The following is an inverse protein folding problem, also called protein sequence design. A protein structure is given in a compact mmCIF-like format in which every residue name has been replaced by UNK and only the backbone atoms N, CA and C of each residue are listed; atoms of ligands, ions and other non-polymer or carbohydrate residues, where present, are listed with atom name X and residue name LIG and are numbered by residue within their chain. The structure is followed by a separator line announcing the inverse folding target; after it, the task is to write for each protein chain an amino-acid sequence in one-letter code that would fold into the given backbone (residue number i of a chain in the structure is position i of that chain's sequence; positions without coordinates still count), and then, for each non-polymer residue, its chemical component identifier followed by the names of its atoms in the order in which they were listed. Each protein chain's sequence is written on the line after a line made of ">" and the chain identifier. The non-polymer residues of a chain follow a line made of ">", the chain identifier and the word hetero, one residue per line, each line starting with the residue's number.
data_IF_572300342073
#
_entry.id   IF_572300342073
#
_cell.length_a   1.000
_cell.length_b   1.000
_cell.length_c   1.000
_cell.angle_alpha   90.00
_cell.angle_beta   90.00
_cell.angle_gamma   90.00
#
_symmetry.space_group_name_H-M   'P 1'
#
loop_
_entity.id
_entity.type
_entity.pdbx_description
1 polymer ?
#
# COMPACT_ATOMS: atom_id res chain seq x y z
N UNK A 1 45.58 -17.22 -46.83
CA UNK A 1 44.06 -17.04 -46.30
C UNK A 1 44.21 -16.50 -45.35
N UNK A 2 43.47 -15.48 -45.12
CA UNK A 2 43.56 -14.57 -44.01
C UNK A 2 42.39 -14.74 -43.15
N UNK A 3 41.98 -15.64 -42.11
CA UNK A 3 40.60 -15.85 -41.44
C UNK A 3 40.43 -14.89 -40.82
N UNK A 4 38.96 -14.17 -40.60
CA UNK A 4 38.40 -13.00 -40.09
C UNK A 4 37.79 -13.73 -38.66
N UNK A 5 38.28 -13.37 -37.85
CA UNK A 5 37.68 -14.09 -36.30
C UNK A 5 36.69 -13.12 -36.10
N UNK A 6 35.68 -12.83 -36.07
CA UNK A 6 33.92 -12.24 -35.54
C UNK A 6 34.41 -12.01 -34.18
N UNK A 7 34.65 -11.17 -33.64
CA UNK A 7 34.74 -10.78 -32.16
C UNK A 7 32.41 -10.12 -32.02
N UNK A 8 32.11 -11.12 -31.24
CA UNK A 8 30.61 -11.52 -30.88
C UNK A 8 30.47 -10.15 -29.93
N UNK A 9 30.15 -8.81 -30.26
CA UNK A 9 30.19 -8.46 -28.84
C UNK A 9 28.69 -8.90 -28.20
N UNK A 10 28.85 -9.40 -26.89
CA UNK A 10 27.98 -9.87 -26.49
C UNK A 10 27.43 -8.65 -25.51
N UNK A 11 26.10 -7.98 -26.03
CA UNK A 11 25.24 -6.79 -25.35
C UNK A 11 24.56 -7.11 -24.00
N UNK A 12 25.12 -6.76 -23.07
CA UNK A 12 24.94 -7.38 -21.59
C UNK A 12 23.52 -5.99 -21.15
N UNK A 13 22.47 -6.39 -21.33
CA UNK A 13 21.30 -5.99 -21.29
C UNK A 13 21.45 -5.71 -19.56
N UNK A 14 21.19 -4.30 -18.97
CA UNK A 14 21.28 -4.05 -17.33
C UNK A 14 19.83 -4.97 -17.24
N UNK A 15 19.98 -5.72 -16.13
CA UNK A 15 19.06 -6.47 -15.47
C UNK A 15 18.54 -5.46 -14.58
N UNK A 16 17.24 -5.41 -15.82
CA UNK A 16 15.82 -4.45 -14.64
C UNK A 16 15.61 -5.54 -13.08
N UNK A 17 15.71 -4.32 -12.11
CA UNK A 17 15.47 -5.18 -10.94
C UNK A 17 14.20 -4.80 -11.12
N UNK A 18 13.27 -5.93 -10.73
CA UNK A 18 11.74 -5.85 -10.85
C UNK A 18 11.23 -5.20 -9.40
N UNK A 19 10.89 -4.27 -9.94
CA UNK A 19 9.52 -3.90 -8.24
C UNK A 19 8.51 -3.92 -8.13
N UNK A 20 8.94 -4.18 -7.04
CA UNK A 20 7.37 -5.20 -6.50
C UNK A 20 6.50 -3.83 -6.44
N UNK A 21 5.28 -4.49 -6.59
CA UNK A 21 4.00 -3.58 -6.92
C UNK A 21 3.77 -2.74 -5.48
N UNK A 22 3.18 -1.79 -5.02
CA UNK A 22 2.73 -1.08 -3.91
C UNK A 22 0.89 -0.97 -4.60
N UNK A 23 0.46 -0.97 -3.97
CA UNK A 23 -1.11 -0.78 -3.67
C UNK A 23 -1.68 -0.12 -2.67
N UNK A 24 -3.41 0.72 -3.15
CA UNK A 24 -3.63 1.37 -2.11
C UNK A 24 -5.10 1.98 -2.61
N UNK A 25 -5.48 3.09 -1.89
CA UNK A 25 -6.38 4.27 -3.09
C UNK A 25 -5.60 5.30 -3.48
N UNK A 26 -5.99 5.52 -4.46
CA UNK A 26 -5.51 6.79 -5.13
C UNK A 26 -6.23 7.90 -4.66
N UNK A 27 -5.35 9.08 -4.39
CA UNK A 27 -5.97 10.92 -4.24
C UNK A 27 -5.55 11.57 -4.60
N UNK A 28 -5.73 12.59 -4.73
CA UNK A 28 -5.25 13.81 -5.17
C UNK A 28 -4.41 14.68 -4.37
N UNK A 29 -3.10 15.19 -4.38
CA UNK A 29 -2.53 16.04 -3.12
C UNK A 29 -3.30 16.98 -3.16
N UNK A 30 -4.03 17.83 -1.85
CA UNK A 30 -5.04 18.48 -1.32
C UNK A 30 -4.29 19.68 -1.95
N UNK A 31 -2.49 20.19 -1.84
CA UNK A 31 -2.06 21.15 -2.01
C UNK A 31 -0.41 21.60 -1.60
N UNK A 32 0.11 22.10 -2.10
CA UNK A 32 1.30 22.43 -2.52
C UNK A 32 2.34 21.17 -1.03
N UNK A 33 3.39 20.41 -1.42
CA UNK A 33 3.73 19.61 -0.58
C UNK A 33 5.29 20.12 -0.43
N UNK A 34 5.81 19.70 0.98
CA UNK A 34 7.20 20.18 0.86
C UNK A 34 8.18 19.57 0.16
N UNK A 35 7.69 18.49 -0.86
CA UNK A 35 9.09 17.85 -1.57
C UNK A 35 9.30 18.56 -2.84
N UNK A 36 8.03 19.73 -3.30
CA UNK A 36 8.34 20.23 -4.52
C UNK A 36 8.61 19.82 -5.72
N UNK A 37 8.44 18.41 -6.13
CA UNK A 37 8.69 17.46 -7.16
C UNK A 37 7.65 17.44 -8.35
N UNK A 38 6.69 18.30 -8.05
CA UNK A 38 5.49 18.18 -8.83
C UNK A 38 4.75 16.71 -8.83
N UNK A 39 4.41 16.49 -7.71
CA UNK A 39 3.69 15.14 -7.26
C UNK A 39 2.15 15.75 -7.15
N UNK A 40 1.34 14.92 -7.95
CA UNK A 40 0.28 15.11 -7.97
C UNK A 40 -0.86 14.54 -7.02
N UNK A 41 -0.55 12.99 -6.94
CA UNK A 41 -1.27 12.17 -6.30
C UNK A 41 -0.31 11.53 -4.93
N UNK A 42 -1.19 11.01 -3.91
CA UNK A 42 -0.80 9.98 -2.85
C UNK A 42 -1.68 9.13 -2.68
N UNK A 43 -1.14 7.79 -2.27
CA UNK A 43 -2.06 6.45 -1.65
C UNK A 43 -2.00 6.58 -0.58
N UNK A 44 -4.00 6.68 -0.57
CA UNK A 44 -4.46 6.85 0.93
C UNK A 44 -3.98 5.75 1.71
N UNK A 45 -3.74 6.41 3.00
CA UNK A 45 -3.04 5.62 4.33
C UNK A 45 -1.65 5.18 4.27
N UNK A 46 -0.63 5.49 3.23
CA UNK A 46 0.61 5.27 2.15
C UNK A 46 1.38 6.83 2.88
N UNK A 47 1.60 6.82 4.23
CA UNK A 47 2.14 7.92 5.08
C UNK A 47 3.47 8.20 3.69
N UNK A 48 3.59 9.71 3.50
CA UNK A 48 4.70 10.07 3.24
C UNK A 48 5.32 9.26 1.68
N UNK A 49 4.15 9.12 1.19
CA UNK A 49 4.56 8.51 -0.02
C UNK A 49 3.54 9.12 -1.32
N UNK A 50 4.45 10.02 -1.69
CA UNK A 50 3.87 10.98 -3.01
C UNK A 50 4.18 10.48 -4.81
N UNK A 51 3.45 10.43 -5.36
CA UNK A 51 3.15 10.13 -6.97
C UNK A 51 2.95 11.36 -7.28
N UNK A 52 4.00 10.72 -9.25
CA UNK A 52 3.85 11.75 -10.32
C UNK A 52 4.45 10.51 -11.15
N UNK A 53 3.74 11.24 -12.58
CA UNK A 53 3.91 10.37 -13.64
C UNK A 53 4.07 11.14 -14.56
N UNK A 54 4.85 11.24 -15.82
CA UNK A 54 4.59 12.24 -16.69
C UNK A 54 4.33 11.17 -18.08
N UNK A 55 4.05 10.18 -18.08
CA UNK A 55 3.46 9.23 -19.22
C UNK A 55 2.00 8.88 -18.95
N UNK A 56 1.44 8.81 -17.08
CA UNK A 56 0.25 8.44 -16.76
C UNK A 56 -0.60 9.22 -16.25
N UNK A 57 -1.52 9.44 -17.06
CA UNK A 57 -2.80 10.17 -16.61
C UNK A 57 -3.43 9.32 -15.09
N UNK A 58 -2.92 10.19 -13.87
CA UNK A 58 -3.20 9.44 -12.68
C UNK A 58 -4.60 9.77 -12.45
N UNK A 59 -5.52 10.92 -12.72
CA UNK A 59 -6.66 11.73 -12.30
C UNK A 59 -7.68 10.25 -12.62
N UNK A 60 -7.82 9.46 -13.76
CA UNK A 60 -8.49 9.11 -14.53
C UNK A 60 -8.77 7.36 -13.06
N UNK A 61 -7.68 7.30 -11.90
CA UNK A 61 -7.40 6.34 -11.30
C UNK A 61 -7.97 6.67 -9.74
N UNK A 62 -8.11 8.00 -9.50
CA UNK A 62 -8.85 8.51 -8.48
C UNK A 62 -9.96 8.25 -7.77
N UNK A 63 -9.97 7.84 -6.28
CA UNK A 63 -10.85 7.08 -5.83
C UNK A 63 -10.54 5.26 -5.73
N UNK A 64 -9.72 4.99 -6.81
CA UNK A 64 -9.95 3.68 -7.08
C UNK A 64 -8.53 2.76 -5.81
N UNK A 65 -9.06 1.51 -5.80
CA UNK A 65 -7.75 0.73 -5.21
C UNK A 65 -7.11 0.68 -6.36
N UNK A 66 -5.77 0.99 -6.58
CA UNK A 66 -4.89 0.61 -7.69
C UNK A 66 -3.52 -0.23 -7.05
N UNK A 67 -2.80 -1.01 -8.13
CA UNK A 67 -1.36 -1.10 -7.85
C UNK A 67 -0.46 -0.67 -9.13
N UNK A 68 0.66 0.12 -8.29
CA UNK A 68 1.20 0.81 -8.98
C UNK A 68 2.87 0.38 -8.93
N UNK A 69 3.37 0.56 -10.28
CA UNK A 69 4.76 0.22 -10.21
C UNK A 69 5.64 1.23 -10.70
N UNK A 70 6.95 1.78 -10.41
CA UNK A 70 7.36 3.24 -10.27
C UNK A 70 8.65 3.25 -9.52
N UNK A 71 9.99 3.95 -9.82
CA UNK A 71 11.07 4.75 -9.64
C UNK A 71 10.64 5.38 -8.51
N UNK A 72 11.53 4.92 -7.10
CA UNK A 72 11.30 6.35 -6.20
C UNK A 72 12.64 7.28 -6.53
N UNK A 73 12.36 8.49 -6.47
CA UNK A 73 12.44 9.78 -7.51
C UNK A 73 13.02 10.78 -6.32
N UNK A 74 12.62 10.41 -4.94
CA UNK A 74 12.95 11.01 -4.18
C UNK A 74 14.08 11.84 -3.41
N UNK A 75 14.52 12.40 -2.77
CA UNK A 75 15.60 12.72 -2.65
C UNK A 75 15.59 12.88 -1.23
N UNK A 76 14.47 13.78 -0.29
CA UNK A 76 13.63 14.40 0.50
C UNK A 76 12.59 13.56 0.99
N UNK A 77 11.80 13.27 -0.13
CA UNK A 77 10.63 12.73 0.64
C UNK A 77 10.41 11.54 -0.68
N UNK A 78 9.91 10.75 0.11
CA UNK A 78 9.41 9.11 -1.00
C UNK A 78 8.36 9.91 -2.08
N UNK A 79 9.52 10.29 -2.95
CA UNK A 79 8.69 10.38 -4.13
C UNK A 79 8.50 9.27 -5.24
N UNK A 80 7.41 8.88 -5.86
CA UNK A 80 8.01 7.83 -6.85
C UNK A 80 7.05 8.24 -8.17
N UNK A 81 7.97 7.86 -9.37
CA UNK A 81 7.31 8.32 -11.03
C UNK A 81 7.12 6.92 -11.06
N UNK A 82 5.84 7.03 -11.14
CA UNK A 82 5.33 6.32 -11.41
C UNK A 82 5.06 5.62 -13.06
N UNK A 83 5.06 4.29 -13.55
CA UNK A 83 5.82 3.54 -14.50
C UNK A 83 4.45 2.58 -15.16
N UNK A 84 3.48 2.33 -14.25
CA UNK A 84 2.72 1.67 -14.59
C UNK A 84 1.96 1.35 -13.56
N UNK A 85 0.21 1.59 -13.71
CA UNK A 85 -0.54 1.42 -13.10
C UNK A 85 -1.90 0.62 -13.64
N UNK A 86 -2.46 -0.14 -12.73
CA UNK A 86 -3.89 -0.83 -12.75
C UNK A 86 -4.37 -1.27 -11.81
N UNK A 87 -6.12 -1.65 -12.25
CA UNK A 87 -6.63 -2.18 -11.02
C UNK A 87 -6.12 -3.51 -9.92
N UNK A 88 -6.53 -2.53 -8.41
CA UNK A 88 -5.53 -3.49 -7.75
C UNK A 88 -6.31 -5.03 -7.83
N UNK A 89 -5.79 -6.29 -8.16
CA UNK A 89 -6.54 -7.51 -8.13
C UNK A 89 -6.65 -7.92 -6.34
N UNK A 90 -6.50 -6.72 -5.77
CA UNK A 90 -6.33 -7.00 -3.91
C UNK A 90 -7.15 -5.95 -3.46
N UNK A 91 -8.42 -5.95 -3.21
CA UNK A 91 -8.81 -5.00 -2.31
C UNK A 91 -9.62 -5.33 -1.02
N UNK A 92 -9.55 -4.03 -0.27
CA UNK A 92 -9.66 -4.48 1.44
C UNK A 92 -10.37 -2.66 1.73
N UNK A 93 -11.99 -3.23 1.86
CA UNK A 93 -12.66 -2.12 2.39
C UNK A 93 -13.30 -2.63 3.73
N UNK A 94 -13.61 -0.86 4.34
CA UNK A 94 -14.47 -1.29 5.73
C UNK A 94 -15.74 -0.67 5.94
N UNK A 95 -16.59 -0.90 6.79
CA UNK A 95 -18.01 -0.05 6.80
C UNK A 95 -18.10 -0.33 7.94
N UNK A 96 -19.32 0.75 8.35
CA UNK A 96 -19.36 0.77 9.72
C UNK A 96 -19.08 1.79 11.13
N UNK A 97 -19.71 1.97 12.03
CA UNK A 97 -19.51 3.25 12.89
C UNK A 97 -18.03 2.99 14.14
N UNK A 98 -16.52 3.33 13.43
CA UNK A 98 -15.58 3.41 14.28
C UNK A 98 -15.81 3.69 15.92
N UNK A 99 -16.90 3.56 16.42
CA UNK A 99 -17.09 4.12 17.91
C UNK A 99 -16.24 2.73 18.74
N UNK A 100 -16.15 3.23 20.25
CA UNK A 100 -15.71 2.36 21.32
C UNK A 100 -16.80 1.50 21.85
N UNK A 101 -16.36 -0.34 21.19
CA UNK A 101 -17.67 -1.25 21.31
C UNK A 101 -18.82 -1.21 20.20
N UNK A 102 -18.39 -0.62 19.05
CA UNK A 102 -19.09 -0.73 17.86
C UNK A 102 -18.00 -1.27 16.97
N UNK A 103 -19.02 -2.14 15.66
CA UNK A 103 -18.26 -3.34 14.92
C UNK A 103 -18.17 -2.37 13.89
N UNK A 104 -17.45 -2.93 13.39
CA UNK A 104 -16.71 -2.73 11.97
C UNK A 104 -16.50 -3.97 10.99
N UNK A 105 -17.34 -3.62 9.95
CA UNK A 105 -17.20 -5.02 8.71
C UNK A 105 -15.99 -4.48 8.25
N UNK A 106 -15.65 -5.36 8.07
CA UNK A 106 -14.31 -5.58 6.51
C UNK A 106 -14.78 -6.42 5.42
N UNK A 107 -14.43 -6.14 4.39
CA UNK A 107 -14.42 -6.98 3.07
C UNK A 107 -12.94 -6.92 2.02
N UNK A 108 -12.88 -8.18 2.70
CA UNK A 108 -11.57 -8.34 2.22
C UNK A 108 -11.08 -9.37 0.73
N UNK A 109 -10.79 -9.19 -0.53
CA UNK A 109 -10.77 -9.85 -1.52
C UNK A 109 -9.22 -10.01 -1.69
N UNK A 110 -8.59 -11.00 -1.95
CA UNK A 110 -7.69 -12.06 -2.39
C UNK A 110 -7.62 -12.65 -3.19
N UNK A 111 -8.11 -12.64 -4.65
CA UNK A 111 -8.25 -13.49 -5.50
C UNK A 111 -7.64 -14.97 -5.44
N UNK A 112 -7.73 -16.15 -5.40
CA UNK A 112 -7.16 -17.15 -5.65
C UNK A 112 -6.10 -17.49 -4.07
N UNK A 113 -6.33 -16.78 -3.43
CA UNK A 113 -5.27 -17.10 -1.93
C UNK A 113 -5.87 -16.68 -0.39
N UNK A 114 -5.73 -17.00 0.56
CA UNK A 114 -6.01 -17.39 1.84
C UNK A 114 -4.51 -15.63 2.28
N UNK A 115 -5.59 -15.44 3.54
CA UNK A 115 -4.45 -14.45 3.95
C UNK A 115 -4.44 -14.43 5.36
N UNK A 116 -3.67 -13.51 6.01
CA UNK A 116 -3.81 -12.60 7.36
C UNK A 116 -4.24 -11.19 7.60
N UNK A 117 -5.00 -10.84 8.02
CA UNK A 117 -5.07 -9.40 8.91
C UNK A 117 -5.05 -9.19 9.75
N UNK A 118 -4.15 -7.80 10.21
CA UNK A 118 -3.53 -7.21 11.33
C UNK A 118 -4.26 -6.13 11.30
N UNK A 119 -5.21 -5.62 12.34
CA UNK A 119 -5.61 -4.39 12.80
C UNK A 119 -4.92 -3.32 13.80
N UNK A 120 -4.31 -2.58 13.74
CA UNK A 120 -3.53 -1.45 14.69
C UNK A 120 -4.24 -0.20 15.00
N UNK A 121 -4.03 0.42 15.89
CA UNK A 121 -4.62 1.58 16.71
C UNK A 121 -2.82 2.10 16.94
N UNK A 122 -2.79 3.47 16.20
CA UNK A 122 -1.65 4.22 16.48
C UNK A 122 -2.01 5.70 16.71
N UNK A 123 -1.72 6.91 17.39
CA UNK A 123 -1.73 7.92 17.35
C UNK A 123 -0.99 8.68 16.11
N UNK A 124 -0.03 7.98 15.76
CA UNK A 124 0.63 8.88 14.90
C UNK A 124 0.85 7.57 13.39
N UNK A 125 1.65 8.17 12.60
CA UNK A 125 1.80 7.49 11.25
C UNK A 125 2.25 5.45 11.94
N UNK A 126 1.37 4.67 11.80
CA UNK A 126 1.96 3.14 12.63
C UNK A 126 2.59 2.48 11.34
N UNK A 127 2.75 2.74 10.10
CA UNK A 127 2.82 1.82 8.83
C UNK A 127 3.28 2.54 7.57
N UNK A 128 4.24 1.63 7.36
CA UNK A 128 4.87 2.32 5.47
C UNK A 128 4.82 0.51 4.95
N UNK A 129 4.16 0.24 3.56
CA UNK A 129 4.34 -0.84 2.66
C UNK A 129 6.16 -0.39 2.68
N UNK A 130 6.30 -1.56 2.46
CA UNK A 130 7.99 -1.64 1.82
C UNK A 130 8.37 -3.32 1.11
N UNK A 131 7.53 -3.24 -0.16
CA UNK A 131 7.62 -4.51 -0.75
C UNK A 131 9.64 -4.58 -1.20
N UNK A 132 9.88 -5.96 -0.95
CA UNK A 132 9.18 -6.96 -1.20
C UNK A 132 8.87 -7.76 0.28
N UNK A 133 9.43 -6.59 1.43
CA UNK A 133 9.53 -8.02 2.75
C UNK A 133 8.31 -7.11 3.61
N UNK A 134 7.30 -6.82 3.17
CA UNK A 134 5.68 -6.56 3.69
C UNK A 134 5.20 -5.09 4.23
N UNK A 135 5.14 -5.27 5.42
CA UNK A 135 4.79 -3.67 6.15
C UNK A 135 5.85 -3.30 7.13
N UNK A 136 6.54 -2.23 7.29
CA UNK A 136 6.96 -1.93 8.66
C UNK A 136 6.20 -1.64 9.14
N UNK A 137 6.43 -1.50 10.57
CA UNK A 137 5.57 -0.68 11.80
C UNK A 137 6.62 0.70 11.74
N UNK A 138 6.25 1.89 11.62
CA UNK A 138 6.91 3.14 11.46
C UNK A 138 6.80 4.09 12.70
N UNK A 139 6.06 3.90 13.72
CA UNK A 139 5.62 4.30 14.58
C UNK A 139 5.32 3.54 16.10
N UNK A 140 5.72 4.25 17.03
CA UNK A 140 5.04 3.61 18.70
C UNK A 140 4.83 4.78 18.91
N UNK A 141 3.76 3.78 20.40
CA UNK A 141 2.92 2.77 20.43
C UNK A 141 1.65 2.28 19.62
N UNK A 142 1.97 1.38 19.05
CA UNK A 142 0.88 0.94 18.12
C UNK A 142 0.38 -0.56 18.89
N UNK A 143 -0.91 -0.13 18.84
CA UNK A 143 -2.25 -1.27 19.45
C UNK A 143 -2.38 -2.18 18.98
N UNK A 144 -2.10 -3.38 18.61
CA UNK A 144 -2.87 -4.59 17.89
C UNK A 144 -4.25 -4.69 18.18
N UNK A 145 -5.33 -4.43 17.70
CA UNK A 145 -6.36 -4.22 18.20
C UNK A 145 -7.47 -5.39 17.85
N UNK A 146 -6.95 -6.16 16.78
CA UNK A 146 -7.52 -7.67 16.08
C UNK A 146 -6.40 -7.97 14.93
N UNK A 147 -6.18 -9.54 14.96
CA UNK A 147 -5.56 -10.31 14.01
C UNK A 147 -6.49 -11.57 13.57
N UNK A 148 -6.00 -12.07 12.49
CA UNK A 148 -6.65 -13.24 12.31
C UNK A 148 -6.88 -13.79 10.68
N UNK A 149 -7.16 -14.91 10.24
CA UNK A 149 -6.89 -15.48 8.82
C UNK A 149 -8.45 -15.18 8.09
N UNK A 150 -7.95 -14.53 6.84
CA UNK A 150 -8.88 -14.30 5.73
C UNK A 150 -9.08 -15.31 4.85
N UNK A 151 -10.14 -15.74 4.60
CA UNK A 151 -10.42 -16.51 3.37
C UNK A 151 -10.33 -15.93 2.02
N UNK A 152 -9.91 -16.47 1.11
CA UNK A 152 -10.63 -15.44 -0.35
C UNK A 152 -12.03 -14.78 -0.29
N UNK A 153 -11.92 -13.04 -0.56
CA UNK A 153 -12.87 -12.70 -0.98
C UNK A 153 -14.30 -12.77 0.20
N UNK A 154 -13.61 -12.71 1.78
CA UNK A 154 -13.90 -12.87 3.04
C UNK A 154 -14.58 -10.97 3.50
N UNK A 155 -15.98 -11.72 4.10
CA UNK A 155 -16.29 -10.54 4.92
C UNK A 155 -17.10 -11.03 6.64
N UNK A 156 -15.72 -9.96 7.05
CA UNK A 156 -15.88 -10.15 8.46
C UNK A 156 -16.01 -9.22 9.43
N UNK A 157 -16.61 -9.30 10.80
CA UNK A 157 -16.96 -8.33 11.49
C UNK A 157 -15.86 -8.03 12.79
N UNK A 158 -15.07 -6.87 13.38
CA UNK A 158 -14.54 -6.82 14.45
C UNK A 158 -14.89 -5.68 15.42
N UNK A 159 -15.10 -5.86 16.56
CA UNK A 159 -15.49 -5.17 17.39
C UNK A 159 -14.09 -4.24 18.41
N UNK A 160 -14.62 -2.79 17.94
CA UNK A 160 -13.29 -2.16 18.31
C UNK A 160 -13.50 -2.09 20.18
N UNK A 161 -12.71 -2.89 20.74
CA UNK A 161 -12.60 -2.73 22.51
C UNK A 161 -13.21 -1.02 22.79
N UNK A 162 -14.12 -1.64 23.75
CA UNK A 162 -14.54 -0.47 24.47
C UNK A 162 -13.28 -0.22 25.66
N UNK A 163 -12.27 0.58 25.25
CA UNK A 163 -11.09 0.67 26.06
C UNK A 163 -11.00 2.36 25.69
N UNK A 164 -11.19 3.62 26.63
CA UNK A 164 -10.65 4.51 26.18
C UNK A 164 -9.43 4.77 25.77
N UNK A 165 -8.36 4.38 25.91
CA UNK A 165 -6.88 4.46 25.14
C UNK A 165 -6.96 4.25 23.75
N UNK A 166 -8.07 3.75 22.91
CA UNK A 166 -8.16 3.77 21.53
C UNK A 166 -9.23 4.86 20.95
N UNK A 167 -9.32 5.88 21.96
CA UNK A 167 -10.45 6.67 21.61
C UNK A 167 -9.16 8.47 20.74
N UNK A 168 -9.85 8.50 19.32
CA UNK A 168 -9.03 9.42 18.94
C UNK A 168 -7.36 8.71 17.82
N UNK A 169 -7.68 7.77 17.72
CA UNK A 169 -6.69 6.32 17.79
C UNK A 169 -6.61 6.72 15.73
N UNK A 170 -5.64 6.11 15.08
CA UNK A 170 -5.66 5.58 13.97
C UNK A 170 -5.80 5.14 13.86
N UNK A 171 -6.68 3.57 13.11
CA UNK A 171 -6.68 2.75 12.94
C UNK A 171 -6.45 2.21 11.39
N UNK A 172 -5.31 1.67 11.34
CA UNK A 172 -4.59 0.99 10.01
C UNK A 172 -4.76 -0.75 10.44
N UNK A 173 -5.71 -1.04 9.24
CA UNK A 173 -6.07 -2.83 9.00
C UNK A 173 -4.93 -2.48 7.62
N UNK A 174 -4.11 -3.91 7.90
CA UNK A 174 -3.74 -4.25 6.76
C UNK A 174 -3.74 -5.73 6.22
N UNK A 175 -3.98 -6.24 5.14
CA UNK A 175 -4.10 -7.28 4.68
C UNK A 175 -2.73 -7.67 3.60
N UNK A 176 -2.33 -9.25 4.24
CA UNK A 176 -1.22 -10.12 3.93
C UNK A 176 -1.66 -10.97 2.98
N UNK A 177 -1.57 -11.56 1.97
CA UNK A 177 -1.68 -12.48 0.98
C UNK A 177 -0.70 -13.48 1.45
N UNK A 178 -0.76 -15.05 1.22
CA UNK A 178 0.71 -15.63 1.20
C UNK A 178 0.54 -16.10 -0.17
N UNK A 179 1.54 -15.43 -0.69
CA UNK A 179 2.38 -16.00 -2.16
C UNK A 179 3.50 -16.27 -1.68
N UNK A 180 4.14 -17.16 -2.03
CA UNK A 180 5.21 -17.81 -1.72
C UNK A 180 6.35 -16.86 -2.49
N UNK A 181 6.11 -15.79 -3.76
CA UNK A 181 7.11 -14.49 -3.46
C UNK A 181 6.87 -13.36 -4.32
N UNK A 182 5.47 -12.83 -3.69
CA UNK A 182 5.07 -11.89 -3.64
C UNK A 182 4.12 -11.39 -2.54
N UNK A 183 4.42 -10.32 -1.41
CA UNK A 183 3.30 -9.57 -0.86
C UNK A 183 2.17 -8.75 -1.11
N UNK A 184 1.17 -9.08 -1.30
CA UNK A 184 0.05 -7.86 -1.89
C UNK A 184 -0.35 -7.25 -0.69
N UNK A 185 0.19 -6.24 -0.56
CA UNK A 185 -0.62 -4.99 0.92
C UNK A 185 -1.11 -4.29 0.37
N UNK A 186 -2.95 -4.01 1.03
CA UNK A 186 -3.81 -3.10 0.76
C UNK A 186 -3.78 -2.68 2.35
N UNK A 187 -3.91 -1.36 2.23
CA UNK A 187 -4.42 -0.59 4.14
C UNK A 187 -5.37 0.22 3.62
N UNK A 188 -6.49 -0.24 4.44
CA UNK A 188 -7.62 1.07 4.95
C UNK A 188 -7.20 1.82 6.25
N UNK A 189 -7.80 2.96 6.33
CA UNK A 189 -7.53 3.71 7.38
C UNK A 189 -9.09 5.08 8.27
N UNK A 190 -8.65 4.74 9.26
CA UNK A 190 -9.88 5.45 9.82
C UNK A 190 -9.86 5.70 11.41
N UNK A 191 -10.24 6.65 11.66
CA UNK A 191 -10.32 7.26 13.18
C UNK A 191 -11.37 6.76 13.79
N UNK A 192 -11.33 6.59 15.75
CA UNK A 192 -11.93 5.93 16.29
C UNK A 192 -12.54 7.40 17.00
N UNK A 193 -14.33 7.43 17.08
CA UNK A 193 -14.58 8.07 17.95
C UNK A 193 -14.92 7.80 19.19
#
# INVERSE_FOLDING_TARGET
>A
MIGRTLLAFACLAPLAIAQTPVSGKLIPVGGPTICQQGETHLLECVPGLYLKSSSIDLTRWENQIVSITGNEIGVTCRVWDVTSIQAANVTLEWSGNPVLGGSIQFDLCLPNVGGSYQLFAAKDYGFSPQPPMGTYLLGSPTLLVASGNAMPCDSFARTIPNNPAFQGQRVYLQALGTHMMAEYSNAVCFTIQ
#
